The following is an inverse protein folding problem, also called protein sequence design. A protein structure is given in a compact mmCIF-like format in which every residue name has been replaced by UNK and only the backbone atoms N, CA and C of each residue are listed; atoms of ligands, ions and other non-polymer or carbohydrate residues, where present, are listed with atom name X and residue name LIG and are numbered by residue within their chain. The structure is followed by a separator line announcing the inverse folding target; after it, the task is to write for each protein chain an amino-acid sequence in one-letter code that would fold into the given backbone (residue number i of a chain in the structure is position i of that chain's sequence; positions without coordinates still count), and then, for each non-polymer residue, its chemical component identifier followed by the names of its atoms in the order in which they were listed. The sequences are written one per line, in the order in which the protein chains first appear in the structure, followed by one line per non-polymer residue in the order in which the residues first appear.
data_IF_546586702841
#
_entry.id   IF_546586702841
#
_cell.length_a   1.000
_cell.length_b   1.000
_cell.length_c   1.000
_cell.angle_alpha   90.00
_cell.angle_beta   90.00
_cell.angle_gamma   90.00
#
_symmetry.space_group_name_H-M   'P 1'
#
loop_
_entity.id
_entity.type
_entity.pdbx_description
1 polymer ?
#
# COMPACT_ATOMS: atom_id res chain seq x y z
N UNK A 1 -0.54 10.80 -11.25
CA UNK A 1 -1.49 11.91 -10.38
C UNK A 1 -2.97 11.40 -9.70
N UNK A 2 -3.11 10.19 -10.34
CA UNK A 2 -4.87 10.18 -9.85
C UNK A 2 -4.89 9.63 -8.86
N UNK A 3 -3.90 9.03 -8.36
CA UNK A 3 -4.19 8.25 -7.07
C UNK A 3 -4.35 8.53 -5.84
N UNK A 4 -4.22 10.15 -5.52
CA UNK A 4 -4.59 11.24 -4.44
C UNK A 4 -5.91 11.39 -5.11
N UNK A 5 -5.96 12.20 -5.75
CA UNK A 5 -7.46 12.59 -5.95
C UNK A 5 -8.68 11.67 -6.12
N UNK A 6 -8.24 10.22 -6.16
CA UNK A 6 -9.03 8.96 -6.02
C UNK A 6 -9.84 8.50 -4.39
N UNK A 7 -8.03 8.95 -3.74
CA UNK A 7 -8.05 8.45 -2.49
C UNK A 7 -8.80 9.67 -1.63
N UNK A 8 -9.04 10.91 -2.12
CA UNK A 8 -9.67 11.97 -1.52
C UNK A 8 -11.22 11.51 -1.79
N UNK A 9 -11.73 11.64 -3.16
CA UNK A 9 -13.07 11.06 -3.07
C UNK A 9 -13.44 10.01 -2.31
N UNK A 10 -12.58 9.04 -2.17
CA UNK A 10 -13.35 7.95 -1.52
C UNK A 10 -13.77 7.90 -0.21
N UNK A 11 -12.42 8.94 0.90
CA UNK A 11 -12.87 9.40 2.52
C UNK A 11 -14.00 10.29 2.17
N UNK A 12 -14.05 11.32 1.07
CA UNK A 12 -15.65 11.98 1.37
C UNK A 12 -16.90 11.22 1.11
N UNK A 13 -17.08 9.84 0.41
CA UNK A 13 -17.69 9.26 -0.06
C UNK A 13 -18.30 8.04 1.49
N UNK A 14 -16.98 7.72 2.06
CA UNK A 14 -17.09 7.36 3.18
C UNK A 14 -17.72 8.02 4.40
N UNK A 15 -16.92 9.15 4.59
CA UNK A 15 -17.65 10.34 5.45
C UNK A 15 -18.81 10.80 5.39
N UNK A 16 -19.65 10.72 3.79
CA UNK A 16 -20.89 11.00 3.94
C UNK A 16 -22.24 9.90 4.57
N UNK A 17 -21.26 8.63 4.14
CA UNK A 17 -22.23 7.78 4.40
C UNK A 17 -22.36 7.60 5.65
N UNK A 18 -21.53 8.13 6.51
CA UNK A 18 -21.45 7.95 8.43
C UNK A 18 -21.66 9.17 8.49
N UNK A 19 -22.28 10.43 8.15
CA UNK A 19 -22.76 11.33 8.27
C UNK A 19 -24.39 11.12 8.49
N UNK A 20 -24.54 10.40 7.22
CA UNK A 20 -26.21 10.16 6.99
C UNK A 20 -26.88 9.27 8.17
N UNK A 21 -25.77 8.53 8.61
CA UNK A 21 -25.85 6.88 9.78
C UNK A 21 -26.29 7.82 10.91
N UNK A 22 -24.84 8.75 11.38
CA UNK A 22 -25.06 9.01 12.55
C UNK A 22 -26.49 10.39 12.70
N UNK A 23 -26.44 11.23 11.18
CA UNK A 23 -28.13 12.11 11.70
C UNK A 23 -29.23 10.90 12.02
N UNK A 24 -29.48 9.71 11.50
CA UNK A 24 -30.59 8.85 11.68
C UNK A 24 -29.91 8.48 13.14
N UNK A 25 -29.25 8.69 13.94
CA UNK A 25 -29.24 8.43 15.34
C UNK A 25 -28.46 6.90 15.62
N UNK A 26 -28.27 6.64 14.41
CA UNK A 26 -27.61 4.71 14.34
C UNK A 26 -26.42 4.81 14.94
N UNK A 27 -25.40 5.51 14.92
CA UNK A 27 -24.11 5.78 15.31
C UNK A 27 -23.78 6.93 16.77
N UNK A 28 -23.36 6.24 17.80
CA UNK A 28 -23.11 7.02 19.18
C UNK A 28 -22.17 8.16 18.92
N UNK A 29 -21.00 7.71 17.54
CA UNK A 29 -19.87 8.93 17.30
C UNK A 29 -20.48 9.99 16.35
N UNK A 30 -19.52 11.07 16.45
CA UNK A 30 -20.19 12.08 14.87
C UNK A 30 -18.64 12.11 14.21
N UNK A 31 -19.10 11.81 12.96
CA UNK A 31 -17.96 11.06 11.96
C UNK A 31 -17.08 12.67 11.82
N UNK A 32 -15.95 13.10 11.89
CA UNK A 32 -14.74 14.23 12.16
C UNK A 32 -14.70 14.25 9.89
N UNK A 33 -14.52 15.42 9.64
CA UNK A 33 -14.03 15.68 8.25
C UNK A 33 -12.65 15.33 7.93
N UNK A 34 -12.58 14.85 6.48
CA UNK A 34 -11.16 14.20 6.29
C UNK A 34 -10.31 15.42 6.38
N UNK A 35 -9.30 15.37 7.04
CA UNK A 35 -8.08 16.15 7.21
C UNK A 35 -7.42 15.97 5.93
N UNK A 36 -7.34 17.75 5.32
CA UNK A 36 -5.76 17.20 4.28
C UNK A 36 -4.53 16.82 4.87
N UNK A 37 -4.01 16.38 4.18
CA UNK A 37 -2.31 15.61 4.97
C UNK A 37 -1.80 17.14 5.39
N UNK A 38 -0.74 17.40 6.02
CA UNK A 38 0.26 18.53 6.14
C UNK A 38 1.50 18.25 5.04
N UNK A 39 1.98 19.16 4.58
CA UNK A 39 2.67 19.34 3.88
C UNK A 39 4.00 19.23 4.27
N UNK A 40 5.08 18.78 3.38
CA UNK A 40 6.57 18.07 3.91
C UNK A 40 6.55 16.97 4.77
N UNK A 41 5.78 15.73 4.80
CA UNK A 41 6.14 14.41 4.75
C UNK A 41 6.07 13.63 3.52
N UNK A 42 6.84 12.53 4.00
CA UNK A 42 6.49 10.95 3.63
C UNK A 42 5.40 10.65 2.73
N UNK A 43 5.30 10.08 1.85
CA UNK A 43 3.95 9.69 1.09
C UNK A 43 4.31 8.52 1.10
N UNK A 44 3.10 7.55 0.82
CA UNK A 44 2.83 6.45 0.56
C UNK A 44 2.84 6.42 -0.74
N UNK A 45 3.57 5.18 -1.66
CA UNK A 45 4.21 5.02 -2.73
C UNK A 45 3.75 3.61 -3.24
N UNK A 46 2.12 3.64 -4.50
CA UNK A 46 1.56 2.58 -4.61
C UNK A 46 2.38 2.72 -5.87
N UNK A 47 2.57 0.71 -6.60
CA UNK A 47 3.23 0.62 -7.49
C UNK A 47 2.47 -0.66 -8.20
N UNK A 48 1.61 -0.32 -9.08
CA UNK A 48 0.57 -1.51 -9.75
C UNK A 48 1.57 -2.36 -10.47
N UNK A 49 1.39 -4.05 -10.08
CA UNK A 49 1.81 -5.30 -10.66
C UNK A 49 2.50 -4.83 -11.88
N UNK A 50 2.08 -4.11 -12.89
CA UNK A 50 2.26 -3.66 -14.82
C UNK A 50 3.65 -2.91 -14.72
N UNK A 51 4.35 -2.42 -13.46
CA UNK A 51 5.41 -1.53 -13.31
C UNK A 51 6.46 -2.45 -12.95
N UNK A 52 6.43 -3.62 -12.04
CA UNK A 52 7.35 -4.39 -10.93
C UNK A 52 7.63 -5.57 -12.03
N UNK A 53 8.82 -6.01 -11.84
CA UNK A 53 9.38 -7.24 -12.61
C UNK A 53 10.43 -7.87 -11.31
N UNK A 54 9.52 -9.70 -11.49
CA UNK A 54 10.18 -10.09 -10.64
C UNK A 54 11.70 -10.66 -11.50
N UNK A 55 13.31 -10.80 -11.15
CA UNK A 55 14.54 -11.23 -11.44
C UNK A 55 14.96 -11.76 -10.50
N UNK A 56 15.52 -12.79 -10.68
CA UNK A 56 16.39 -13.39 -9.66
C UNK A 56 15.82 -14.00 -7.94
N UNK A 57 14.04 -13.84 -8.45
CA UNK A 57 13.68 -13.89 -6.76
C UNK A 57 13.64 -12.55 -6.26
N UNK A 58 14.06 -11.50 -6.94
CA UNK A 58 14.00 -9.87 -6.00
C UNK A 58 12.94 -9.51 -7.18
N UNK A 59 12.50 -8.53 -6.74
CA UNK A 59 11.19 -7.67 -6.85
C UNK A 59 12.19 -6.17 -7.60
N UNK A 60 11.80 -5.80 -8.83
CA UNK A 60 12.69 -4.53 -9.30
C UNK A 60 11.21 -3.44 -9.54
N UNK A 61 12.11 -2.51 -8.86
CA UNK A 61 10.87 -1.34 -8.39
C UNK A 61 11.71 -0.39 -9.48
N UNK A 62 10.95 0.36 -10.18
CA UNK A 62 11.78 1.47 -11.54
C UNK A 62 11.31 3.00 -10.37
N UNK A 63 12.42 3.29 -10.11
CA UNK A 63 12.68 4.72 -9.49
C UNK A 63 12.14 5.70 -10.51
N UNK A 64 11.30 6.73 -10.32
CA UNK A 64 11.09 7.74 -11.15
C UNK A 64 12.20 8.76 -11.66
N UNK A 65 11.90 9.70 -12.72
CA UNK A 65 13.08 10.76 -13.45
C UNK A 65 13.73 11.54 -12.26
N UNK A 66 12.78 11.89 -11.23
CA UNK A 66 13.63 12.92 -10.24
C UNK A 66 14.65 12.12 -9.35
N UNK A 67 14.22 10.63 -8.45
CA UNK A 67 15.00 10.27 -7.77
C UNK A 67 15.97 9.59 -8.81
N UNK A 68 16.09 9.63 -9.78
CA UNK A 68 17.23 9.44 -10.94
C UNK A 68 18.26 10.58 -10.81
N UNK A 69 17.60 11.88 -11.02
CA UNK A 69 18.31 12.89 -11.41
C UNK A 69 19.33 13.46 -9.72
N UNK A 70 18.73 12.95 -8.52
CA UNK A 70 18.76 13.43 -7.70
C UNK A 70 20.00 12.67 -6.76
N UNK A 71 19.47 11.42 -7.10
CA UNK A 71 20.66 10.28 -6.16
C UNK A 71 21.46 9.30 -7.14
N UNK A 72 20.99 9.89 -8.54
CA UNK A 72 21.54 8.51 -9.40
C UNK A 72 20.87 7.14 -9.98
N UNK A 73 20.31 6.98 -8.93
CA UNK A 73 19.31 5.57 -8.79
C UNK A 73 17.97 5.21 -9.25
N UNK A 74 18.48 4.55 -10.41
CA UNK A 74 17.07 4.12 -11.63
C UNK A 74 16.53 3.15 -11.21
N UNK A 75 16.86 1.81 -10.18
CA UNK A 75 16.04 0.84 -9.60
C UNK A 75 16.33 0.95 -8.18
N UNK A 76 15.78 0.21 -7.44
CA UNK A 76 16.13 -0.96 -6.51
C UNK A 76 15.11 -2.49 -6.27
N UNK A 77 15.84 -3.17 -5.49
CA UNK A 77 15.42 -4.41 -5.59
C UNK A 77 15.43 -4.71 -4.03
N UNK A 78 13.85 -5.43 -3.93
CA UNK A 78 13.32 -6.29 -2.53
C UNK A 78 13.43 -7.72 -2.74
N UNK A 79 13.94 -8.44 -1.92
CA UNK A 79 14.05 -10.11 -2.17
C UNK A 79 12.55 -10.36 -2.04
N UNK A 80 12.03 -10.80 -3.08
CA UNK A 80 10.55 -11.62 -2.61
C UNK A 80 10.36 -12.09 -1.30
N UNK A 81 9.41 -12.09 -0.77
CA UNK A 81 9.03 -13.30 0.22
C UNK A 81 8.68 -14.97 -0.11
N UNK A 82 8.98 -16.38 0.09
CA UNK A 82 8.67 -17.35 -0.40
C UNK A 82 7.61 -17.78 -0.14
N UNK A 83 6.56 -16.72 0.90
CA UNK A 83 5.56 -17.37 1.48
C UNK A 83 4.42 -16.94 0.17
N UNK A 84 4.61 -15.67 -0.37
CA UNK A 84 3.94 -15.08 -1.45
C UNK A 84 3.72 -15.62 -2.79
N UNK A 85 3.15 -15.64 -3.73
CA UNK A 85 2.53 -16.06 -5.02
C UNK A 85 2.42 -15.22 -6.15
N UNK A 86 3.78 -14.41 -6.85
CA UNK A 86 3.83 -13.40 -7.73
C UNK A 86 2.67 -13.02 -8.20
N UNK A 87 1.81 -14.34 -8.70
CA UNK A 87 0.87 -14.03 -9.77
C UNK A 87 -0.47 -13.37 -8.91
N UNK A 88 -0.47 -13.73 -7.37
CA UNK A 88 -1.50 -13.33 -6.74
C UNK A 88 -1.57 -11.75 -6.34
N UNK A 89 -0.10 -11.08 -6.62
CA UNK A 89 0.02 -9.86 -6.62
C UNK A 89 -0.65 -8.73 -7.36
N UNK A 90 -1.51 -7.54 -6.50
CA UNK A 90 -1.75 -7.11 -7.56
C UNK A 90 -0.92 -5.64 -7.92
N UNK A 91 -0.28 -4.86 -6.75
CA UNK A 91 0.15 -4.04 -6.15
C UNK A 91 1.46 -3.86 -4.81
N UNK A 92 1.82 -3.34 -5.40
CA UNK A 92 2.78 -2.75 -4.04
C UNK A 92 2.97 -1.81 -3.62
N UNK A 93 3.26 -1.58 -2.24
CA UNK A 93 2.88 0.13 -1.10
C UNK A 93 3.84 0.06 -0.62
N UNK A 94 4.84 0.86 -0.93
CA UNK A 94 5.99 1.77 0.04
C UNK A 94 5.43 2.69 1.06
N UNK A 95 5.30 2.14 2.17
CA UNK A 95 4.50 2.71 3.53
C UNK A 95 5.54 3.15 4.44
N UNK A 96 6.07 4.31 4.64
CA UNK A 96 6.24 5.51 5.68
C UNK A 96 6.06 5.22 6.94
N UNK A 97 5.89 4.35 7.55
CA UNK A 97 5.63 3.83 9.60
C UNK A 97 7.45 4.38 10.16
N UNK A 98 6.96 5.10 11.14
CA UNK A 98 7.87 5.18 12.19
C UNK A 98 9.16 5.08 11.78
N UNK A 99 9.72 6.45 10.68
CA UNK A 99 11.40 6.19 10.29
C UNK A 99 11.70 5.20 10.02
N UNK A 100 10.57 3.60 9.36
CA UNK A 100 11.22 2.83 8.91
C UNK A 100 10.08 2.44 7.46
N UNK A 101 10.70 2.20 6.24
CA UNK A 101 9.83 1.98 4.91
C UNK A 101 9.58 0.75 5.11
N UNK A 102 8.07 0.77 5.08
CA UNK A 102 7.55 -0.82 4.75
C UNK A 102 6.77 -0.76 3.63
N UNK A 103 7.13 -2.51 3.07
CA UNK A 103 6.92 -2.89 1.74
C UNK A 103 5.24 -3.48 2.01
N UNK A 104 4.39 -2.86 1.87
CA UNK A 104 2.72 -3.65 1.79
C UNK A 104 3.09 -4.38 0.65
N UNK A 105 1.85 -5.41 0.64
CA UNK A 105 1.93 -6.80 -0.66
C UNK A 105 0.54 -6.70 -0.48
N UNK A 106 -0.16 -6.23 -1.79
CA UNK A 106 -2.11 -6.36 -1.98
C UNK A 106 -2.41 -7.03 -2.80
N UNK A 107 -3.17 -8.46 -2.12
CA UNK A 107 -3.07 -9.59 -3.17
C UNK A 107 -4.94 -9.43 -3.50
N UNK A 108 -5.17 -9.84 -4.40
CA UNK A 108 -6.45 -10.31 -4.56
C UNK A 108 -6.91 -11.06 -3.37
N UNK A 109 -7.70 -11.19 -2.35
CA UNK A 109 -8.33 -11.78 -1.42
C UNK A 109 -9.23 -12.71 -1.95
N UNK A 110 -8.56 -13.86 -2.62
CA UNK A 110 -9.02 -15.20 -2.61
C UNK A 110 -9.49 -15.27 -0.74
N UNK A 111 -10.37 -16.02 -0.76
CA UNK A 111 -10.25 -16.64 0.93
C UNK A 111 -9.53 -17.54 0.91
N UNK A 112 -8.56 -17.32 1.51
CA UNK A 112 -7.53 -18.41 1.54
C UNK A 112 -7.39 -18.27 3.32
N UNK A 113 -8.51 -19.19 4.28
CA UNK A 113 -8.01 -19.49 5.57
C UNK A 113 -6.43 -19.85 5.73
N UNK A 114 -5.65 -18.83 6.67
CA UNK A 114 -4.38 -19.00 7.31
C UNK A 114 -4.69 -20.36 8.05
N UNK A 115 -3.65 -21.15 7.60
CA UNK A 115 -2.95 -22.55 8.26
C UNK A 115 -2.10 -21.95 8.91
N UNK A 116 -1.92 -21.52 9.89
CA UNK A 116 -0.91 -21.63 10.61
C UNK A 116 -0.29 -22.21 11.22
N UNK A 117 0.76 -22.61 10.96
CA UNK A 117 2.08 -23.57 10.99
C UNK A 117 2.84 -24.19 9.73
N UNK A 118 3.89 -23.92 10.06
CA UNK A 118 5.30 -25.12 10.12
C UNK A 118 6.47 -24.14 10.45
N UNK A 119 6.95 -24.72 10.87
CA UNK A 119 8.40 -24.61 11.87
C UNK A 119 9.82 -24.37 10.45
N UNK A 120 10.52 -23.92 11.31
CA UNK A 120 11.86 -23.99 10.30
C UNK A 120 12.56 -25.34 10.90
N UNK A 121 13.41 -26.19 9.62
CA UNK A 121 14.21 -27.15 9.83
C UNK A 121 15.54 -27.03 9.91
N UNK A 122 16.02 -26.50 11.80
CA UNK A 122 17.28 -26.96 11.95
C UNK A 122 17.95 -28.70 11.04
N UNK A 123 18.77 -27.89 10.38
CA UNK A 123 20.73 -29.02 10.70
C UNK A 123 21.47 -28.28 9.90
#
# INVERSE_FOLDING_TARGET
MQQTCLNVGESFKSFKKLLKKSIKGELNQKPNVPKYRKSGGLFTVTYPKKWLKLIEGKIRFPLGEQVRAWFGLTEFFLPFPVNLKWELIKEVRIVPRNTCLYAEFVDQQIHCELKEGQSLPTH
#
